data_IF_195771153111
#
_entry.id   IF_195771153111
#
_cell.length_a   1.000
_cell.length_b   1.000
_cell.length_c   1.000
_cell.angle_alpha   90.00
_cell.angle_beta   90.00
_cell.angle_gamma   90.00
#
_symmetry.space_group_name_H-M   'P 1'
#
loop_
_entity.id
_entity.type
_entity.pdbx_description
1 polymer ?
#
# COMPACT_ATOMS: atom_id res chain seq x y z
N UNK A 1 4.33 -7.85 38.32
CA UNK A 1 5.81 -7.25 37.68
C UNK A 1 5.05 -7.25 36.28
N UNK A 2 4.73 -6.17 34.90
CA UNK A 2 4.90 -6.05 34.01
C UNK A 2 5.77 -6.96 33.33
N UNK A 3 5.71 -7.96 32.69
CA UNK A 3 6.57 -8.95 32.08
C UNK A 3 6.96 -8.07 30.75
N UNK A 4 8.41 -7.64 30.87
CA UNK A 4 9.09 -6.69 30.40
C UNK A 4 9.30 -7.40 28.27
N UNK A 5 8.89 -6.14 27.80
CA UNK A 5 7.92 -6.57 26.24
C UNK A 5 9.66 -7.18 25.71
N UNK A 6 10.17 -8.49 25.24
CA UNK A 6 11.39 -9.29 24.38
C UNK A 6 11.94 -8.49 23.52
N UNK A 7 10.85 -7.18 22.89
CA UNK A 7 11.29 -6.17 21.97
C UNK A 7 12.08 -5.24 22.28
N UNK A 8 11.90 -5.10 23.39
CA UNK A 8 12.65 -3.35 24.34
C UNK A 8 13.88 -3.40 23.76
N UNK A 9 15.14 -4.53 23.14
CA UNK A 9 16.04 -3.66 22.98
C UNK A 9 16.21 -3.56 21.34
N UNK A 10 15.61 -4.03 20.66
CA UNK A 10 14.94 -3.35 19.13
C UNK A 10 14.29 -2.25 19.41
N UNK A 11 13.67 -2.07 19.87
CA UNK A 11 12.85 -0.66 20.09
C UNK A 11 14.21 0.55 20.79
N UNK A 12 14.90 0.07 21.39
CA UNK A 12 15.84 0.67 22.09
C UNK A 12 16.90 1.50 20.63
N UNK A 13 17.62 0.63 20.75
CA UNK A 13 18.43 0.70 19.28
C UNK A 13 17.89 1.23 17.86
N UNK A 14 16.62 0.75 17.86
CA UNK A 14 15.86 1.73 16.82
C UNK A 14 16.01 3.43 17.16
N UNK A 15 15.51 3.57 18.26
CA UNK A 15 15.32 4.64 18.59
C UNK A 15 16.36 5.66 18.76
N UNK A 16 17.65 5.09 19.14
CA UNK A 16 18.78 5.93 18.79
C UNK A 16 19.61 5.98 17.78
N UNK A 17 19.18 5.19 17.05
CA UNK A 17 19.46 5.04 15.31
C UNK A 17 18.59 6.31 15.06
N UNK A 18 17.22 6.58 15.52
CA UNK A 18 16.40 7.47 14.72
C UNK A 18 16.61 9.03 14.90
N UNK A 19 17.61 9.21 16.36
CA UNK A 19 18.20 10.11 17.10
C UNK A 19 19.55 10.70 15.70
N UNK A 20 20.01 9.67 15.43
CA UNK A 20 21.40 9.74 14.56
C UNK A 20 21.15 10.05 13.47
N UNK A 21 19.81 9.61 12.76
CA UNK A 21 19.55 10.18 11.35
C UNK A 21 18.75 11.62 11.41
N UNK A 22 18.94 11.91 12.45
CA UNK A 22 18.38 13.79 12.14
C UNK A 22 19.73 14.97 12.43
N UNK A 23 20.82 13.91 12.40
CA UNK A 23 21.69 14.77 12.26
C UNK A 23 22.56 14.98 10.88
N UNK A 24 21.62 14.05 9.97
CA UNK A 24 22.74 13.75 9.02
C UNK A 24 21.94 14.40 7.91
N UNK A 25 22.99 14.56 6.94
CA UNK A 25 22.97 15.48 5.75
C UNK A 25 21.73 14.96 4.20
N UNK A 26 20.97 15.72 3.83
CA UNK A 26 19.96 15.24 2.88
C UNK A 26 20.94 14.39 1.73
N UNK A 27 22.03 14.50 1.24
CA UNK A 27 22.94 13.57 0.65
C UNK A 27 23.43 12.69 0.81
N UNK A 28 23.79 12.10 2.45
CA UNK A 28 24.10 10.97 2.82
C UNK A 28 23.50 10.00 3.33
N UNK A 29 22.11 10.78 3.77
CA UNK A 29 20.83 9.70 3.72
C UNK A 29 20.53 9.15 1.69
N UNK A 30 20.68 9.78 0.88
CA UNK A 30 20.81 9.42 -0.66
C UNK A 30 21.97 8.47 -0.68
N UNK A 31 22.98 8.69 -0.46
CA UNK A 31 24.35 7.98 -0.59
C UNK A 31 24.11 6.40 0.29
N UNK A 32 23.55 6.50 1.40
CA UNK A 32 23.10 5.35 1.81
C UNK A 32 21.97 4.50 1.21
N UNK A 33 20.67 5.18 0.94
CA UNK A 33 20.17 4.35 -0.51
C UNK A 33 20.67 3.98 -1.71
N UNK A 34 21.56 4.27 -2.02
CA UNK A 34 22.29 4.44 -3.51
C UNK A 34 23.15 3.16 -3.17
N UNK A 35 23.65 3.02 -1.60
CA UNK A 35 24.49 1.62 -1.74
C UNK A 35 23.58 0.56 -1.32
N UNK A 36 22.72 0.61 -0.46
CA UNK A 36 21.87 -0.24 -0.65
C UNK A 36 21.64 -0.87 -2.04
N UNK A 37 20.58 -0.12 -2.73
CA UNK A 37 20.31 -0.40 -3.70
C UNK A 37 21.44 -1.13 -5.00
N UNK A 38 23.08 -0.48 -4.58
CA UNK A 38 23.95 -1.50 -5.21
C UNK A 38 24.32 -2.82 -4.50
N UNK A 39 24.13 -2.98 -3.32
CA UNK A 39 24.29 -4.08 -2.46
C UNK A 39 22.89 -4.72 -2.92
N UNK A 40 21.89 -4.93 -3.44
CA UNK A 40 20.68 -5.36 -3.77
C UNK A 40 20.36 -5.92 -4.48
N UNK A 41 21.24 -5.49 -5.81
CA UNK A 41 21.58 -6.02 -7.22
C UNK A 41 22.78 -7.01 -7.11
N UNK A 42 24.00 -6.50 -6.64
CA UNK A 42 24.79 -7.82 -6.37
C UNK A 42 24.70 -8.93 -5.52
N UNK A 43 23.93 -8.84 -4.65
CA UNK A 43 23.17 -10.24 -3.43
C UNK A 43 22.26 -10.70 -4.42
N UNK A 44 22.23 -10.19 -5.95
CA UNK A 44 20.34 -10.82 -6.47
C UNK A 44 20.69 -12.33 -6.32
N UNK A 45 21.19 -12.88 -6.69
CA UNK A 45 21.55 -14.88 -7.08
C UNK A 45 21.08 -14.90 -5.28
N UNK A 46 21.49 -14.59 -4.27
CA UNK A 46 21.37 -14.97 -3.04
C UNK A 46 19.70 -14.92 -3.16
N UNK A 47 19.68 -13.16 -3.15
CA UNK A 47 18.17 -13.13 -2.98
C UNK A 47 16.87 -14.24 -3.42
N UNK A 48 17.34 -14.70 -5.04
CA UNK A 48 16.75 -15.14 -5.40
C UNK A 48 16.54 -17.04 -5.28
N UNK A 49 17.71 -16.89 -4.73
CA UNK A 49 17.69 -18.39 -4.23
C UNK A 49 17.33 -18.72 -3.23
N UNK A 50 17.32 -17.36 -1.88
CA UNK A 50 16.73 -17.72 -0.78
C UNK A 50 14.98 -17.65 -0.76
N UNK A 51 14.21 -16.58 -2.29
CA UNK A 51 13.36 -16.54 -2.01
C UNK A 51 12.61 -17.79 -3.01
N UNK A 52 13.66 -18.57 -3.61
CA UNK A 52 13.13 -19.97 -4.76
C UNK A 52 12.87 -20.92 -3.63
N UNK A 53 13.30 -20.79 -2.05
CA UNK A 53 12.69 -21.64 -1.07
C UNK A 53 12.24 -21.28 -0.05
N UNK A 54 11.36 -20.15 -0.24
CA UNK A 54 9.82 -19.43 0.59
C UNK A 54 9.19 -20.06 -0.58
N UNK A 55 9.62 -20.22 -2.18
CA UNK A 55 8.61 -20.57 -3.06
C UNK A 55 8.13 -22.25 -2.77
N UNK A 56 9.02 -22.93 -2.72
CA UNK A 56 8.72 -24.25 -2.59
C UNK A 56 8.00 -24.41 -1.45
N UNK A 57 8.11 -24.24 -0.43
CA UNK A 57 7.45 -23.82 1.08
C UNK A 57 5.61 -23.65 0.77
N UNK A 58 5.86 -22.50 0.07
CA UNK A 58 4.67 -21.99 -0.02
C UNK A 58 3.69 -22.97 -1.11
N UNK A 59 4.06 -23.44 -2.03
CA UNK A 59 4.03 -24.04 -2.85
C UNK A 59 3.00 -26.04 -2.27
N UNK A 60 4.26 -26.22 -1.46
CA UNK A 60 3.63 -27.28 -0.31
C UNK A 60 2.85 -27.06 0.25
N UNK A 61 2.45 -25.85 0.82
CA UNK A 61 1.54 -25.33 1.76
C UNK A 61 0.04 -25.12 0.84
N UNK A 62 0.22 -25.58 -0.48
CA UNK A 62 -1.40 -25.31 -0.92
C UNK A 62 -1.90 -23.89 -1.28
N UNK A 63 -0.68 -22.76 -1.63
CA UNK A 63 -0.96 -21.63 -1.76
C UNK A 63 -1.47 -21.12 -3.51
N UNK A 64 -2.43 -20.20 -3.19
CA UNK A 64 -2.77 -20.11 -4.80
C UNK A 64 -2.06 -19.56 -5.63
N UNK A 65 -2.23 -19.27 -7.13
CA UNK A 65 -1.31 -18.90 -8.13
C UNK A 65 -0.88 -17.76 -7.89
N UNK A 66 -2.10 -16.42 -7.16
CA UNK A 66 -2.13 -15.22 -6.50
C UNK A 66 -1.16 -14.74 -5.66
N UNK A 67 -1.10 -15.88 -4.55
CA UNK A 67 -0.07 -15.93 -3.84
C UNK A 67 1.27 -16.03 -4.02
N UNK A 68 1.14 -17.18 -4.86
CA UNK A 68 2.62 -17.47 -5.73
C UNK A 68 3.17 -16.24 -6.00
N UNK A 69 2.31 -15.56 -7.40
CA UNK A 69 3.28 -14.44 -7.59
C UNK A 69 3.16 -13.52 -6.69
N UNK A 70 2.98 -12.83 -6.19
CA UNK A 70 3.43 -11.97 -4.78
C UNK A 70 4.56 -12.20 -4.36
N UNK A 71 4.90 -13.32 -3.89
CA UNK A 71 5.95 -14.09 -3.21
C UNK A 71 7.09 -13.83 -3.75
N UNK A 72 6.78 -14.45 -5.43
CA UNK A 72 8.02 -14.89 -6.35
C UNK A 72 8.73 -13.57 -6.12
N UNK A 73 10.22 -13.45 -6.44
CA UNK A 73 11.46 -12.67 -6.92
C UNK A 73 12.09 -13.53 -8.04
N UNK A 74 12.45 -12.52 -9.25
CA UNK A 74 12.89 -12.81 -10.12
C UNK A 74 14.25 -11.86 -10.51
N UNK A 75 14.98 -12.42 -10.89
CA UNK A 75 15.98 -11.36 -11.24
C UNK A 75 15.43 -9.43 -11.39
N UNK A 76 14.63 -9.62 -12.63
CA UNK A 76 14.00 -8.29 -12.99
C UNK A 76 13.22 -7.75 -11.85
N UNK A 77 12.58 -8.68 -11.22
CA UNK A 77 11.97 -8.01 -9.74
C UNK A 77 13.17 -7.16 -8.69
N UNK A 78 14.34 -7.88 -8.72
CA UNK A 78 15.27 -7.35 -8.01
C UNK A 78 15.92 -6.31 -8.36
N UNK A 79 15.63 -6.70 -9.75
CA UNK A 79 16.70 -4.80 -10.17
C UNK A 79 15.58 -4.02 -10.10
N UNK A 80 14.06 -4.57 -10.21
CA UNK A 80 13.30 -3.36 -10.06
C UNK A 80 13.27 -2.42 -8.40
N UNK A 81 13.42 -3.58 -7.59
CA UNK A 81 14.05 -2.98 -6.15
C UNK A 81 14.83 -1.99 -6.09
N UNK A 82 16.07 -2.26 -6.94
CA UNK A 82 17.42 -1.23 -6.88
C UNK A 82 16.55 -0.25 -7.30
N UNK A 83 16.52 -0.12 -8.53
CA UNK A 83 15.48 1.21 -9.27
C UNK A 83 15.17 1.82 -8.22
N UNK A 84 14.20 1.23 -7.72
CA UNK A 84 12.83 1.99 -6.59
C UNK A 84 13.38 2.90 -5.38
N UNK A 85 14.59 2.26 -4.61
CA UNK A 85 15.52 2.81 -3.93
C UNK A 85 16.23 3.86 -4.58
N UNK A 86 16.45 3.67 -5.81
CA UNK A 86 17.64 4.80 -6.62
C UNK A 86 16.45 5.99 -6.71
N UNK A 87 15.51 5.68 -7.09
CA UNK A 87 14.48 6.79 -7.11
C UNK A 87 13.59 7.56 -6.29
N UNK A 88 13.92 6.55 -4.88
CA UNK A 88 13.95 6.91 -3.76
C UNK A 88 14.93 7.95 -3.14
N UNK A 89 15.85 8.04 -3.58
CA UNK A 89 17.51 8.51 -3.05
C UNK A 89 17.32 9.96 -3.82
N UNK A 90 16.65 9.67 -5.20
CA UNK A 90 16.75 11.28 -6.14
C UNK A 90 15.66 12.12 -5.57
N UNK A 91 14.52 11.66 -4.87
CA UNK A 91 13.61 12.69 -4.28
C UNK A 91 14.57 13.51 -3.53
N UNK A 92 13.82 14.94 -3.60
CA UNK A 92 13.42 15.98 -2.32
C UNK A 92 13.74 15.39 -0.88
N UNK A 93 14.41 15.59 0.20
CA UNK A 93 14.79 15.33 0.79
C UNK A 93 13.19 16.21 1.67
N UNK A 94 12.34 15.15 2.49
CA UNK A 94 11.25 16.34 3.12
C UNK A 94 11.50 16.82 4.37
N UNK A 95 12.97 16.49 5.16
CA UNK A 95 13.26 16.95 6.31
C UNK A 95 13.83 18.33 6.32
N UNK A 96 12.79 18.92 7.08
CA UNK A 96 13.59 20.56 7.52
C UNK A 96 12.70 21.48 5.91
N UNK A 97 11.50 20.72 5.29
CA UNK A 97 10.84 21.71 4.25
C UNK A 97 10.08 22.47 5.33
N UNK A 98 9.96 23.89 4.68
CA UNK A 98 9.13 25.16 4.99
C UNK A 98 7.84 24.91 4.20
N UNK A 99 6.48 24.08 5.32
CA UNK A 99 5.18 23.83 4.60
C UNK A 99 4.92 25.60 4.13
N UNK A 100 5.06 26.37 5.21
CA UNK A 100 4.65 27.55 5.32
C UNK A 100 5.27 28.44 6.33
N UNK A 101 4.92 29.60 6.15
CA UNK A 101 5.54 30.99 7.45
C UNK A 101 4.83 31.99 7.24
N UNK A 102 4.64 32.96 8.45
CA UNK A 102 3.65 34.07 8.36
C UNK A 102 4.20 35.05 9.83
N UNK A 103 4.29 36.27 10.05
CA UNK A 103 4.56 36.93 11.14
C UNK A 103 3.03 37.24 11.78
N UNK A 104 2.52 37.17 12.79
CA UNK A 104 1.62 37.53 13.61
C UNK A 104 1.81 39.45 14.07
N UNK A 105 0.88 39.51 14.22
CA UNK A 105 0.53 41.52 14.47
C UNK A 105 1.57 41.84 15.20
N UNK A 106 2.01 40.99 16.84
CA UNK A 106 2.77 41.31 17.64
C UNK A 106 4.86 41.13 16.92
N UNK A 107 4.83 40.49 15.74
CA UNK A 107 6.16 40.91 15.37
C UNK A 107 6.55 39.35 15.42
N UNK A 108 5.86 38.30 16.16
CA UNK A 108 6.35 36.58 16.23
C UNK A 108 6.13 36.02 14.81
N UNK A 109 7.39 36.00 14.16
CA UNK A 109 7.71 34.96 12.81
C UNK A 109 7.69 33.20 13.68
N UNK A 110 6.68 32.89 12.28
CA UNK A 110 6.33 31.11 12.65
C UNK A 110 6.56 30.42 11.34
N UNK A 111 7.04 29.19 11.64
CA UNK A 111 7.60 28.74 10.47
C UNK A 111 6.82 27.10 10.73
N UNK A 112 6.44 26.32 10.09
CA UNK A 112 5.54 25.35 9.92
C UNK A 112 6.74 24.21 9.27
N UNK A 113 7.47 23.62 9.78
CA UNK A 113 8.47 22.48 8.84
C UNK A 113 8.50 21.37 9.49
N UNK A 114 8.65 20.26 8.37
CA UNK A 114 8.81 19.00 8.36
C UNK A 114 9.46 18.30 9.11
N UNK A 115 9.29 17.38 9.84
CA UNK A 115 10.30 16.79 10.62
C UNK A 115 9.98 15.08 10.65
N UNK A 116 10.82 14.30 11.11
CA UNK A 116 10.34 12.59 11.26
C UNK A 116 9.53 12.24 11.91
N UNK A 117 8.83 11.20 11.99
CA UNK A 117 7.82 10.97 13.33
C UNK A 117 8.98 10.20 13.92
N UNK A 118 9.79 9.53 13.97
CA UNK A 118 11.06 8.62 14.62
C UNK A 118 11.25 6.90 14.27
N UNK A 119 10.66 6.54 15.05
CA UNK A 119 10.55 4.46 15.06
C UNK A 119 9.36 4.32 14.15
N UNK A 120 9.11 3.47 12.93
CA UNK A 120 7.90 2.87 12.44
C UNK A 120 8.39 1.68 12.34
N UNK A 121 7.43 1.24 13.27
CA UNK A 121 6.99 -0.35 12.84
C UNK A 121 6.42 -0.88 11.57
N UNK A 122 6.50 -1.24 10.88
CA UNK A 122 6.26 -1.79 9.27
C UNK A 122 5.91 -3.55 9.28
N UNK A 123 4.76 -3.92 9.12
CA UNK A 123 4.31 -5.00 9.45
C UNK A 123 3.54 -5.48 7.75
N UNK A 124 3.98 -6.24 7.72
CA UNK A 124 3.90 -6.43 6.02
C UNK A 124 3.49 -8.40 5.60
N UNK A 125 2.88 -8.91 4.51
CA UNK A 125 2.56 -10.66 4.19
C UNK A 125 3.25 -10.55 3.13
N UNK A 126 3.34 -11.74 2.36
CA UNK A 126 3.88 -12.27 1.21
C UNK A 126 4.58 -11.26 0.33
N UNK A 127 5.40 -10.09 0.63
CA UNK A 127 6.05 -9.57 -0.69
C UNK A 127 7.51 -9.14 -0.21
N UNK A 128 8.66 -9.89 -0.50
CA UNK A 128 9.69 -9.18 -0.17
C UNK A 128 10.16 -8.04 -0.54
N UNK A 129 9.87 -7.53 -1.59
CA UNK A 129 9.49 -6.35 -2.16
C UNK A 129 9.59 -4.89 -1.11
N UNK A 130 8.46 -5.31 0.14
CA UNK A 130 8.28 -3.91 0.87
C UNK A 130 9.61 -4.03 1.82
N UNK A 131 10.18 -4.87 2.11
CA UNK A 131 11.21 -4.48 2.50
C UNK A 131 12.30 -3.96 2.65
N UNK A 132 12.80 -3.69 0.71
CA UNK A 132 13.25 -2.73 0.00
C UNK A 132 12.47 -1.07 0.43
N UNK A 133 10.99 -1.15 0.11
CA UNK A 133 10.73 -0.11 -0.27
C UNK A 133 10.57 0.37 1.05
N UNK A 134 10.06 -0.37 2.70
CA UNK A 134 9.15 0.62 3.70
C UNK A 134 11.02 0.86 4.04
N UNK A 135 12.15 0.19 4.46
CA UNK A 135 13.55 0.71 4.44
C UNK A 135 13.97 2.42 3.88
N UNK A 136 13.94 2.04 2.33
CA UNK A 136 13.54 3.32 1.38
C UNK A 136 13.66 4.16 1.93
N UNK A 137 12.19 4.38 1.67
CA UNK A 137 11.03 5.64 2.24
C UNK A 137 11.43 5.90 3.88
N UNK A 138 11.45 4.89 4.59
CA UNK A 138 11.69 5.11 6.16
C UNK A 138 12.95 6.31 6.15
N UNK A 139 14.66 5.55 5.58
CA UNK A 139 15.55 6.10 5.84
C UNK A 139 15.28 7.37 4.95
N UNK A 140 15.21 8.00 3.73
CA UNK A 140 14.94 8.98 3.46
C UNK A 140 13.85 9.96 3.99
N UNK A 141 12.75 9.88 4.93
CA UNK A 141 12.48 10.76 5.42
C UNK A 141 12.72 10.85 6.72
N UNK A 142 13.92 10.29 7.30
CA UNK A 142 14.72 10.59 8.43
C UNK A 142 14.31 9.58 9.44
N UNK A 143 13.42 8.02 9.25
CA UNK A 143 12.95 7.34 10.00
C UNK A 143 13.50 6.16 10.16
N UNK A 144 13.86 5.59 11.16
CA UNK A 144 14.58 4.54 11.59
C UNK A 144 13.12 3.56 11.30
N UNK A 145 13.25 2.12 11.27
CA UNK A 145 12.05 1.19 10.69
C UNK A 145 13.02 -0.23 11.40
N UNK A 146 11.32 -0.76 12.00
CA UNK A 146 11.77 -1.88 12.83
C UNK A 146 10.24 -2.85 11.81
N UNK A 147 10.78 -3.63 10.69
CA UNK A 147 10.24 -4.49 9.94
C UNK A 147 10.11 -5.82 10.33
N UNK A 148 8.44 -6.13 10.05
CA UNK A 148 8.09 -7.63 10.60
C UNK A 148 7.61 -8.07 9.41
N UNK A 149 7.83 -8.64 8.37
CA UNK A 149 7.38 -9.47 7.88
C UNK A 149 6.72 -11.00 7.95
N UNK A 150 5.83 -11.41 6.90
CA UNK A 150 4.92 -12.44 7.21
C UNK A 150 6.12 -13.95 7.35
N UNK A 151 5.73 -15.00 7.83
CA UNK A 151 6.51 -16.32 7.86
C UNK A 151 6.90 -16.84 6.56
N UNK A 152 5.82 -16.60 5.40
CA UNK A 152 6.09 -17.33 3.93
C UNK A 152 7.24 -16.39 3.46
N UNK A 153 7.95 -15.42 3.30
CA UNK A 153 8.72 -14.87 2.88
C UNK A 153 9.99 -14.66 4.01
N UNK A 154 10.25 -15.27 4.91
CA UNK A 154 10.97 -15.40 5.99
C UNK A 154 12.48 -15.47 5.89
N UNK A 155 12.90 -16.12 4.55
CA UNK A 155 14.50 -16.45 4.00
C UNK A 155 14.29 -15.51 3.26
N UNK A 156 13.85 -14.88 2.48
CA UNK A 156 13.67 -13.91 1.69
C UNK A 156 14.29 -12.53 2.49
N UNK A 157 13.30 -11.92 3.01
CA UNK A 157 13.37 -10.88 3.97
C UNK A 157 14.70 -10.75 4.91
N UNK A 158 14.94 -11.93 5.57
CA UNK A 158 16.16 -12.36 6.02
C UNK A 158 17.50 -11.78 4.91
N UNK A 159 17.81 -12.11 3.89
CA UNK A 159 18.48 -12.06 3.04
C UNK A 159 18.64 -10.42 2.57
N UNK A 160 17.61 -10.19 2.49
CA UNK A 160 17.38 -8.72 1.91
C UNK A 160 17.66 -7.77 3.05
N UNK A 161 17.33 -8.03 4.17
CA UNK A 161 17.63 -7.51 5.99
C UNK A 161 18.77 -6.91 5.76
N UNK A 162 19.83 -8.63 6.05
CA UNK A 162 21.48 -8.88 5.61
C UNK A 162 22.00 -7.65 4.85
N UNK A 163 21.53 -7.44 3.57
CA UNK A 163 22.46 -6.96 2.32
C UNK A 163 22.21 -5.32 2.61
N UNK A 164 20.96 -4.81 3.11
CA UNK A 164 20.44 -3.80 3.47
C UNK A 164 21.54 -2.98 4.60
N UNK A 165 21.39 -3.87 5.42
CA UNK A 165 22.11 -3.74 6.60
C UNK A 165 23.81 -3.69 6.65
N UNK A 166 24.83 -4.06 5.55
CA UNK A 166 25.51 -4.55 5.12
C UNK A 166 25.95 -3.11 4.43
N UNK A 167 25.27 -3.08 3.63
CA UNK A 167 25.24 -1.44 2.91
C UNK A 167 25.27 -0.08 3.39
N UNK A 168 24.45 -0.43 4.91
CA UNK A 168 24.46 0.59 5.73
C UNK A 168 25.68 0.84 6.59
N UNK A 169 26.78 -0.09 6.92
CA UNK A 169 27.95 0.12 7.75
C UNK A 169 28.77 0.77 6.65
N UNK A 170 28.98 0.89 5.33
CA UNK A 170 29.86 1.69 4.32
C UNK A 170 29.04 3.10 4.40
N UNK A 171 28.25 3.76 5.00
CA UNK A 171 27.60 4.61 5.19
C UNK A 171 27.55 5.35 6.45
N UNK A 172 27.23 7.06 6.12
CA UNK A 172 27.23 7.52 7.78
C UNK A 172 25.85 6.75 8.50
N UNK A 173 24.61 6.16 7.81
CA UNK A 173 23.67 5.56 8.64
C UNK A 173 24.19 4.70 9.19
N UNK A 174 23.42 4.82 10.54
CA UNK A 174 23.60 3.52 11.20
C UNK A 174 22.67 2.06 11.20
N UNK A 175 23.66 0.96 10.74
CA UNK A 175 22.62 -0.34 10.40
C UNK A 175 21.50 -0.19 10.80
N UNK A 176 21.82 0.46 12.58
CA UNK A 176 20.57 -0.21 13.37
C UNK A 176 19.27 0.78 13.02
N UNK A 177 18.87 1.54 11.87
CA UNK A 177 18.06 2.23 11.45
C UNK A 177 17.35 1.64 10.64
N UNK A 178 17.52 0.17 10.03
CA UNK A 178 16.80 -0.59 9.87
C UNK A 178 17.02 -2.24 10.43
N UNK A 179 15.96 -2.70 10.78
CA UNK A 179 15.62 -3.79 12.01
C UNK A 179 14.57 -4.97 11.28
N UNK A 180 15.30 -5.79 11.27
CA UNK A 180 14.28 -6.84 10.91
C UNK A 180 13.81 -7.82 12.37
N UNK A 181 12.74 -8.32 12.61
CA UNK A 181 11.85 -8.97 13.53
C UNK A 181 11.47 -10.41 12.55
N UNK A 182 12.58 -11.38 12.66
CA UNK A 182 12.28 -12.67 11.75
C UNK A 182 12.29 -13.99 12.95
N UNK A 183 11.26 -14.08 13.93
CA UNK A 183 11.35 -15.34 14.47
C UNK A 183 9.86 -15.86 13.77
N UNK A 184 9.45 -15.08 13.06
CA UNK A 184 8.14 -15.25 11.88
C UNK A 184 6.77 -15.71 13.11
N UNK A 185 6.94 -15.54 14.22
CA UNK A 185 5.89 -15.77 15.14
C UNK A 185 4.40 -14.32 15.06
N UNK A 186 3.67 -15.43 15.54
CA UNK A 186 2.18 -14.12 15.73
C UNK A 186 2.35 -13.55 16.92
N UNK A 187 2.49 -13.82 17.78
CA UNK A 187 3.20 -12.83 19.07
C UNK A 187 3.88 -11.70 18.88
N UNK A 188 5.13 -11.85 18.08
CA UNK A 188 5.89 -11.04 17.61
C UNK A 188 5.25 -9.80 17.17
N UNK A 189 3.62 -10.00 16.50
CA UNK A 189 3.15 -8.57 16.35
C UNK A 189 2.34 -8.14 17.21
N UNK A 190 1.69 -8.56 18.62
CA UNK A 190 1.55 -8.32 19.55
C UNK A 190 2.54 -7.34 20.22
N UNK A 191 3.92 -7.94 20.47
CA UNK A 191 4.84 -7.50 20.90
C UNK A 191 5.56 -5.83 20.20
N UNK A 192 5.78 -6.38 19.30
CA UNK A 192 5.36 -5.13 18.36
C UNK A 192 4.88 -3.79 18.51
N UNK A 193 3.43 -4.16 18.20
CA UNK A 193 2.33 -3.06 18.69
C UNK A 193 2.46 -2.62 20.42
N UNK A 194 2.77 -3.48 21.03
CA UNK A 194 3.05 -2.68 22.37
C UNK A 194 3.80 -1.99 22.78
N UNK A 195 4.42 -2.13 21.82
CA UNK A 195 6.38 -1.25 21.84
C UNK A 195 5.78 0.60 21.88
N UNK A 196 4.75 1.12 22.46
CA UNK A 196 4.79 2.42 22.52
C UNK A 196 5.51 3.60 23.35
N UNK A 197 6.68 2.82 24.14
CA UNK A 197 7.75 3.84 24.36
C UNK A 197 9.07 3.91 23.27
N UNK A 198 8.70 3.59 22.34
CA UNK A 198 10.12 3.34 21.23
C UNK A 198 9.05 3.43 19.72
N UNK A 199 8.09 2.83 19.70
CA UNK A 199 7.03 3.19 18.19
C UNK A 199 6.86 4.73 18.38
N UNK A 200 6.47 5.30 16.95
CA UNK A 200 5.55 6.46 17.11
C UNK A 200 4.62 5.87 15.40
N UNK A 201 4.87 5.23 15.22
CA UNK A 201 3.33 4.53 14.10
C UNK A 201 3.72 3.52 13.33
N UNK A 202 2.85 2.85 13.53
CA UNK A 202 2.62 1.61 13.03
C UNK A 202 2.15 1.25 11.11
N UNK A 203 2.55 0.70 10.04
CA UNK A 203 2.20 0.92 8.89
C UNK A 203 1.66 -0.55 8.81
N UNK A 204 0.46 -0.87 8.55
CA UNK A 204 0.46 -2.91 8.39
C UNK A 204 0.12 -2.50 7.08
N UNK A 205 0.82 -4.19 6.15
CA UNK A 205 0.22 -4.01 4.84
C UNK A 205 -0.07 -5.68 4.59
N UNK A 206 -1.11 -6.08 4.47
CA UNK A 206 -1.12 -6.97 4.56
C UNK A 206 -2.93 -7.38 4.42
N UNK A 207 -3.44 -8.57 4.10
CA UNK A 207 -5.09 -8.52 4.28
C UNK A 207 -5.52 -8.29 5.41
N UNK A 208 -7.22 -8.51 5.27
CA UNK A 208 -8.00 -7.85 6.39
C UNK A 208 -8.13 -7.86 7.88
N UNK A 209 -7.84 -9.57 8.10
CA UNK A 209 -7.12 -10.13 9.02
C UNK A 209 -6.00 -9.52 9.91
N UNK A 210 -4.58 -9.14 9.24
CA UNK A 210 -3.45 -8.63 9.70
C UNK A 210 -3.76 -6.96 10.31
N UNK A 211 -4.56 -6.31 9.58
CA UNK A 211 -4.93 -5.22 9.42
C UNK A 211 -6.32 -5.05 10.90
N UNK A 212 -6.80 -5.75 11.15
CA UNK A 212 -7.67 -5.94 11.93
C UNK A 212 -7.25 -5.98 13.26
N UNK A 213 -6.40 -7.26 13.19
CA UNK A 213 -5.29 -7.36 14.84
C UNK A 213 -4.55 -6.29 15.09
N UNK A 214 -3.61 -5.81 14.04
CA UNK A 214 -2.81 -4.39 14.76
C UNK A 214 -3.40 -3.20 15.11
N UNK A 215 -4.67 -3.24 14.47
CA UNK A 215 -5.85 -2.34 15.37
C UNK A 215 -5.78 -2.62 16.39
N UNK A 216 -6.42 -4.18 17.11
CA UNK A 216 -6.63 -3.96 18.01
C UNK A 216 -5.25 -4.04 19.08
N UNK A 217 -4.43 -4.07 18.68
CA UNK A 217 -3.40 -4.67 19.66
C UNK A 217 -2.68 -3.36 19.74
N UNK A 218 -2.56 -2.40 18.70
CA UNK A 218 -1.76 -1.05 18.82
C UNK A 218 -1.79 -0.83 19.93
N UNK A 219 -0.92 0.43 20.58
CA UNK A 219 -0.71 1.40 21.31
C UNK A 219 -0.18 2.64 20.57
N UNK A 220 0.21 2.71 19.59
CA UNK A 220 0.70 3.95 18.94
C UNK A 220 -0.58 4.14 17.48
N UNK A 221 -0.43 5.71 17.17
CA UNK A 221 -0.91 5.23 15.31
C UNK A 221 -1.16 4.61 14.53
N UNK A 222 -1.90 3.76 13.88
CA UNK A 222 -1.98 3.15 12.53
C UNK A 222 -2.41 3.92 11.57
N UNK A 223 -1.22 4.19 10.61
CA UNK A 223 -1.43 4.22 8.77
C UNK A 223 -2.09 3.03 8.22
N UNK A 224 -3.32 2.72 8.00
CA UNK A 224 -4.15 1.40 7.65
C UNK A 224 -4.91 2.31 6.71
N UNK A 225 -5.39 0.83 5.35
CA UNK A 225 -6.40 1.09 4.93
C UNK A 225 -7.30 -0.31 4.87
N UNK A 226 -8.70 -0.69 5.39
CA UNK A 226 -9.38 -2.12 5.22
C UNK A 226 -9.75 -2.33 4.20
N UNK A 227 -10.12 -1.72 3.04
CA UNK A 227 -10.74 -2.48 2.36
C UNK A 227 -10.56 -1.44 0.85
N UNK A 228 -10.96 -1.69 -0.38
CA UNK A 228 -10.62 -0.68 -1.74
C UNK A 228 -11.90 -0.85 -2.42
N UNK A 229 -12.91 -0.34 -1.61
CA UNK A 229 -14.07 -0.25 -1.88
C UNK A 229 -14.20 1.34 -3.23
N UNK A 230 -13.70 0.85 -4.12
CA UNK A 230 -13.43 1.63 -5.30
C UNK A 230 -14.32 2.00 -6.45
N UNK A 231 -14.90 3.25 -6.92
CA UNK A 231 -16.26 3.98 -7.74
C UNK A 231 -15.49 4.36 -8.92
N UNK A 232 -16.23 4.11 -10.12
CA UNK A 232 -16.18 4.98 -10.97
C UNK A 232 -17.46 6.16 -11.13
N UNK A 233 -17.40 7.10 -11.42
CA UNK A 233 -18.55 7.77 -11.51
C UNK A 233 -18.97 8.22 -13.06
N UNK A 234 -19.69 7.96 -13.79
CA UNK A 234 -20.22 8.30 -15.49
C UNK A 234 -20.90 9.46 -15.07
N UNK A 235 -20.50 11.00 -15.46
CA UNK A 235 -21.60 12.29 -15.31
C UNK A 235 -22.68 12.18 -16.50
N UNK A 236 -23.24 12.92 -16.89
CA UNK A 236 -24.06 13.16 -17.79
C UNK A 236 -23.20 13.92 -19.03
N UNK A 237 -22.13 14.67 -18.85
CA UNK A 237 -21.30 15.33 -19.23
C UNK A 237 -20.12 14.71 -19.88
N UNK A 238 -19.79 13.65 -19.44
CA UNK A 238 -19.05 12.68 -19.75
C UNK A 238 -18.70 12.22 -21.52
N UNK A 239 -17.19 12.49 -21.67
CA UNK A 239 -16.48 11.06 -22.79
C UNK A 239 -17.24 10.23 -22.70
N UNK A 240 -18.37 9.54 -23.65
CA UNK A 240 -18.33 8.17 -23.30
C UNK A 240 -17.65 7.50 -23.76
N UNK A 241 -16.43 7.66 -24.80
CA UNK A 241 -16.04 6.63 -25.15
C UNK A 241 -13.99 6.81 -24.21
N UNK A 242 -14.07 7.73 -24.18
CA UNK A 242 -13.12 7.58 -22.50
C UNK A 242 -13.27 6.79 -21.23
N UNK A 243 -14.65 7.14 -21.18
CA UNK A 243 -15.67 6.31 -19.58
C UNK A 243 -15.44 4.89 -20.34
N UNK A 244 -15.41 4.07 -20.89
CA UNK A 244 -15.74 2.62 -21.55
C UNK A 244 -13.93 2.39 -21.10
N UNK A 245 -13.01 3.27 -21.93
CA UNK A 245 -11.69 2.73 -21.72
C UNK A 245 -11.21 3.00 -20.12
N UNK A 246 -11.76 3.89 -19.32
CA UNK A 246 -11.13 4.08 -18.10
C UNK A 246 -11.81 2.96 -17.35
N UNK A 247 -13.24 2.56 -17.45
CA UNK A 247 -13.95 1.61 -17.06
C UNK A 247 -12.63 0.55 -16.67
N UNK A 248 -12.85 0.16 -18.37
CA UNK A 248 -12.12 -1.39 -18.45
C UNK A 248 -10.80 -1.18 -17.94
N UNK A 249 -9.57 -0.34 -17.80
CA UNK A 249 -8.86 -0.08 -17.42
C UNK A 249 -8.72 -0.63 -15.83
N UNK A 250 -9.65 0.22 -15.47
CA UNK A 250 -9.91 0.17 -13.87
C UNK A 250 -10.27 -1.03 -13.63
N UNK A 251 -11.03 -1.61 -13.74
CA UNK A 251 -11.45 -3.03 -13.40
C UNK A 251 -10.70 -4.69 -13.99
N UNK A 252 -10.48 -4.36 -15.44
CA UNK A 252 -9.46 -5.75 -15.61
C UNK A 252 -7.99 -5.49 -16.25
N UNK A 253 -7.43 -4.31 -16.28
CA UNK A 253 -6.01 -4.39 -15.73
C UNK A 253 -5.35 -5.18 -14.65
N UNK A 254 -5.90 -5.35 -13.55
CA UNK A 254 -5.64 -6.22 -12.51
C UNK A 254 -6.60 -5.76 -11.30
N UNK A 255 -7.35 -7.05 -11.19
CA UNK A 255 -9.07 -6.84 -10.46
C UNK A 255 -8.58 -7.01 -9.37
N UNK A 256 -7.51 -7.79 -8.65
CA UNK A 256 -7.10 -8.11 -7.22
C UNK A 256 -6.04 -6.88 -6.18
N UNK A 257 -6.04 -6.05 -7.09
CA UNK A 257 -5.49 -4.60 -6.59
C UNK A 257 -6.56 -3.90 -5.87
N UNK A 258 -6.05 -2.74 -4.45
CA UNK A 258 -7.12 -2.30 -3.74
C UNK A 258 -7.78 -1.10 -4.65
N UNK A 259 -7.21 -0.40 -5.99
CA UNK A 259 -7.82 0.37 -6.28
C UNK A 259 -8.69 0.17 -7.83
N UNK A 260 -7.97 -1.32 -7.90
CA UNK A 260 -9.62 -1.59 -8.93
C UNK A 260 -11.09 -1.54 -9.36
N UNK A 261 -11.50 -0.34 -9.76
CA UNK A 261 -12.89 -0.46 -10.09
C UNK A 261 -13.94 -1.88 -9.07
N UNK A 262 -14.52 -1.10 -8.13
CA UNK A 262 -15.70 -2.17 -7.37
C UNK A 262 -17.39 -1.59 -8.29
N UNK A 263 -17.55 -0.59 -8.42
CA UNK A 263 -18.75 -0.21 -8.58
C UNK A 263 -18.40 1.40 -9.57
N UNK A 264 -19.38 0.36 -10.58
CA UNK A 264 -19.99 1.93 -11.18
C UNK A 264 -20.90 2.68 -11.23
N UNK A 265 -20.91 3.89 -11.19
CA UNK A 265 -22.31 4.94 -11.25
C UNK A 265 -22.40 5.50 -12.10
N UNK A 266 -23.52 5.39 -12.48
CA UNK A 266 -24.19 5.93 -14.41
C UNK A 266 -24.93 7.24 -13.81
N UNK A 267 -24.64 8.08 -14.25
CA UNK A 267 -26.05 9.21 -14.34
C UNK A 267 -27.00 8.96 -15.17
N UNK A 268 -28.12 9.15 -14.55
CA UNK A 268 -29.32 8.91 -15.45
C UNK A 268 -29.23 9.41 -17.01
N UNK A 269 -28.85 10.87 -17.48
CA UNK A 269 -29.20 11.28 -18.54
C UNK A 269 -28.11 10.51 -19.87
N UNK A 270 -26.99 9.25 -18.78
CA UNK A 270 -25.90 8.71 -19.89
C UNK A 270 -26.07 7.31 -19.97
N UNK A 271 -27.43 7.22 -18.92
CA UNK A 271 -27.43 5.48 -18.97
C UNK A 271 -27.69 4.84 -20.51
N UNK A 272 -28.73 5.73 -21.05
CA UNK A 272 -28.95 4.72 -22.20
C UNK A 272 -28.08 4.96 -23.36
N UNK A 273 -27.21 5.65 -23.11
CA UNK A 273 -25.63 5.96 -24.18
C UNK A 273 -24.64 5.20 -23.74
N UNK A 274 -24.57 5.55 -22.70
CA UNK A 274 -23.18 4.36 -22.34
C UNK A 274 -23.22 2.88 -21.59
N UNK A 275 -24.21 2.85 -21.07
CA UNK A 275 -24.48 1.64 -20.23
C UNK A 275 -24.58 0.21 -21.60
N UNK A 276 -25.00 0.52 -22.65
CA UNK A 276 -24.63 -0.55 -23.65
C UNK A 276 -23.51 -0.90 -24.08
N UNK A 277 -22.75 0.27 -23.97
CA UNK A 277 -21.03 0.06 -24.39
C UNK A 277 -20.05 -0.25 -23.44
N UNK A 278 -20.79 -0.21 -22.07
CA UNK A 278 -19.75 -0.66 -21.02
C UNK A 278 -20.43 -1.79 -20.65
N UNK A 279 -21.39 -2.37 -21.04
CA UNK A 279 -21.93 -3.52 -20.61
C UNK A 279 -21.42 -4.65 -22.06
N UNK A 280 -21.10 -4.35 -22.98
CA UNK A 280 -20.75 -5.28 -24.19
C UNK A 280 -18.98 -5.60 -23.86
N UNK A 281 -18.26 -4.12 -23.50
CA UNK A 281 -16.61 -4.53 -23.33
C UNK A 281 -16.67 -5.37 -21.67
N UNK A 282 -17.26 -4.89 -20.74
CA UNK A 282 -17.09 -5.98 -19.63
C UNK A 282 -17.61 -7.50 -20.21
N UNK A 283 -18.29 -7.46 -20.77
CA UNK A 283 -18.78 -8.87 -21.51
C UNK A 283 -17.45 -9.78 -22.11
N UNK A 284 -17.00 -9.17 -22.80
CA UNK A 284 -15.90 -9.11 -23.80
C UNK A 284 -14.83 -9.44 -22.86
N UNK A 285 -14.37 -8.61 -21.90
CA UNK A 285 -13.37 -8.83 -20.74
C UNK A 285 -13.98 -10.25 -19.64
N UNK A 286 -14.80 -11.01 -19.59
CA UNK A 286 -15.41 -11.76 -18.62
C UNK A 286 -15.83 -10.76 -17.52
N UNK A 287 -16.35 -9.97 -17.22
CA UNK A 287 -16.66 -9.55 -16.13
C UNK A 287 -18.00 -9.72 -15.60
N UNK A 288 -17.96 -10.46 -14.48
CA UNK A 288 -19.63 -10.76 -14.03
C UNK A 288 -20.10 -9.13 -12.97
N UNK A 289 -21.55 -8.87 -14.41
CA UNK A 289 -21.98 -7.62 -13.53
C UNK A 289 -22.92 -7.81 -12.40
N UNK A 290 -22.69 -7.39 -11.40
CA UNK A 290 -24.11 -7.07 -10.43
C UNK A 290 -24.85 -5.61 -10.56
N UNK A 291 -26.00 -5.78 -10.86
CA UNK A 291 -26.55 -4.43 -11.70
C UNK A 291 -28.69 -4.07 -10.68
N UNK A 292 -28.17 -2.78 -10.94
CA UNK A 292 -28.91 -2.15 -10.22
C UNK A 292 -30.68 -2.21 -11.42
N UNK A 293 -31.72 -2.38 -10.82
CA UNK A 293 -32.93 -2.86 -11.19
C UNK A 293 -32.95 -1.72 -12.78
N UNK A 294 -32.43 -0.56 -12.23
CA UNK A 294 -32.07 0.33 -13.46
C UNK A 294 -31.47 0.21 -14.26
N UNK A 295 -30.12 -0.34 -14.15
CA UNK A 295 -29.27 -0.80 -15.09
C UNK A 295 -29.28 -1.86 -15.84
N UNK A 296 -30.22 -3.19 -15.24
CA UNK A 296 -30.73 -4.27 -15.90
C UNK A 296 -30.91 -4.70 -17.53
N UNK A 297 -32.08 -3.66 -17.86
CA UNK A 297 -32.19 -3.71 -19.24
C UNK A 297 -30.91 -3.74 -20.23
N UNK A 298 -30.07 -2.98 -19.64
CA UNK A 298 -28.69 -2.38 -20.38
C UNK A 298 -27.77 -3.90 -20.61
N UNK A 299 -27.72 -5.24 -19.55
CA UNK A 299 -26.67 -6.07 -19.30
C UNK A 299 -27.19 -7.27 -19.68
N UNK A 300 -28.87 -7.65 -20.41
CA UNK A 300 -29.07 -8.68 -20.73
C UNK A 300 -29.60 -9.59 -19.65
N UNK A 301 -29.55 -11.06 -19.85
CA UNK A 301 -30.34 -11.65 -19.31
C UNK A 301 -29.59 -12.72 -17.67
N UNK A 302 -28.27 -12.52 -18.48
CA UNK A 302 -27.66 -13.34 -17.64
C UNK A 302 -26.84 -11.82 -16.55
N UNK A 303 -27.35 -10.65 -16.33
CA UNK A 303 -26.80 -9.67 -15.42
C UNK A 303 -27.44 -10.82 -13.87
N UNK A 304 -26.33 -10.15 -12.73
CA UNK A 304 -27.28 -10.46 -11.70
C UNK A 304 -27.84 -9.85 -10.82
N UNK A 305 -28.49 -9.71 -10.25
CA UNK A 305 -29.50 -8.52 -9.67
C UNK A 305 -28.62 -8.25 -8.76
N UNK A 306 -28.26 -7.13 -8.19
CA UNK A 306 -27.31 -6.49 -6.86
C UNK A 306 -27.74 -6.47 -5.87
N UNK A 307 -27.32 -7.09 -4.32
CA UNK A 307 -27.84 -7.01 -3.34
C UNK A 307 -26.99 -5.91 -2.75
N UNK A 308 -27.85 -5.73 -1.15
CA UNK A 308 -27.40 -4.23 -0.93
C UNK A 308 -26.12 -4.66 0.08
N UNK A 309 -25.40 -5.80 -0.12
CA UNK A 309 -23.82 -6.19 -0.03
C UNK A 309 -23.09 -5.79 -0.57
N UNK A 310 -23.54 -5.88 -1.80
CA UNK A 310 -22.70 -5.58 -3.27
C UNK A 310 -22.14 -4.15 -3.24
N UNK A 311 -22.53 -3.35 -2.79
CA UNK A 311 -22.34 -1.55 -2.87
C UNK A 311 -21.25 -1.65 -1.54
N UNK A 312 -20.77 -2.32 -1.08
CA UNK A 312 -20.01 -2.28 -0.22
C UNK A 312 -18.62 -3.38 0.16
N UNK A 313 -18.81 -4.32 -1.39
CA UNK A 313 -18.18 -5.18 -1.26
C UNK A 313 -16.68 -5.33 -2.00
N UNK A 314 -15.34 -4.99 -1.64
CA UNK A 314 -14.26 -5.39 -2.45
C UNK A 314 -14.31 -6.84 -3.30
N UNK A 315 -14.43 -7.38 -4.53
CA UNK A 315 -14.61 -8.42 -5.06
C UNK A 315 -13.17 -9.05 -5.31
N UNK A 316 -12.19 -8.02 -5.84
CA UNK A 316 -10.92 -8.52 -5.87
C UNK A 316 -10.72 -9.50 -7.23
N UNK A 317 -11.60 -9.41 -8.08
CA UNK A 317 -11.97 -10.06 -9.11
C UNK A 317 -12.67 -9.93 -10.37
N UNK A 318 -12.77 -10.35 -10.82
CA UNK A 318 -13.85 -10.17 -12.24
C UNK A 318 -14.73 -9.55 -12.07
N UNK A 319 -15.74 -8.92 -11.52
CA UNK A 319 -16.41 -8.64 -10.43
C UNK A 319 -16.79 -7.03 -10.76
N UNK A 320 -18.01 -6.72 -10.80
CA UNK A 320 -18.48 -5.33 -11.10
C UNK A 320 -20.04 -5.09 -10.49
N UNK A 321 -19.95 -4.10 -9.38
CA UNK A 321 -21.44 -3.66 -8.99
C UNK A 321 -21.22 -2.50 -9.89
N UNK A 322 -23.02 -1.99 -10.56
CA UNK A 322 -23.58 -1.29 -11.60
C UNK A 322 -24.61 -0.56 -11.09
N UNK A 323 -24.90 0.77 -11.00
CA UNK A 323 -26.04 1.37 -10.45
C UNK A 323 -25.98 2.77 -11.61
N UNK A 324 -27.06 3.08 -11.32
CA UNK A 324 -27.76 4.34 -12.15
C UNK A 324 -28.00 5.01 -10.68
N UNK A 325 -27.81 6.17 -11.12
CA UNK A 325 -27.54 7.62 -10.35
C UNK A 325 -28.65 9.26 -10.06
N UNK A 326 -28.91 9.45 -9.81
CA UNK A 326 -29.47 10.87 -10.17
C UNK A 326 -28.81 12.31 -9.36
N UNK A 327 -27.59 11.99 -10.66
CA UNK A 327 -26.57 13.07 -10.23
C UNK A 327 -25.55 13.16 -9.88
N UNK A 328 -24.96 13.48 -9.68
CA UNK A 328 -23.35 13.40 -8.83
C UNK A 328 -23.66 13.53 -7.43
N UNK A 329 -25.08 14.74 -6.34
CA UNK A 329 -24.72 14.41 -5.50
C UNK A 329 -25.47 12.94 -5.11
N UNK A 330 -26.00 12.32 -5.82
CA UNK A 330 -26.73 10.64 -5.64
C UNK A 330 -25.48 10.32 -5.30
N UNK A 331 -24.26 10.42 -6.92
CA UNK A 331 -23.16 9.77 -6.09
C UNK A 331 -22.03 9.85 -5.35
N UNK A 332 -22.35 10.90 -4.98
CA UNK A 332 -21.52 11.35 -3.51
C UNK A 332 -22.20 10.52 -2.38
N UNK A 333 -23.57 11.01 -2.27
CA UNK A 333 -24.04 10.43 -1.25
C UNK A 333 -23.91 8.63 -0.69
N UNK A 334 -23.84 7.56 -2.17
CA UNK A 334 -23.48 6.56 -2.96
C UNK A 334 -22.12 6.17 -1.93
N UNK A 335 -21.09 6.90 -2.05
CA UNK A 335 -19.72 6.82 -2.56
C UNK A 335 -19.74 6.80 -0.65
N UNK A 336 -20.43 7.75 -0.24
CA UNK A 336 -19.99 8.25 1.31
C UNK A 336 -20.02 7.18 1.81
N UNK A 337 -21.68 6.01 1.65
CA UNK A 337 -22.31 5.56 2.50
C UNK A 337 -21.39 4.06 2.63
N UNK A 338 -20.61 3.49 1.31
CA UNK A 338 -20.37 2.12 0.99
C UNK A 338 -19.13 2.06 0.54
N UNK A 339 -18.38 3.19 -0.13
CA UNK A 339 -17.13 3.17 -0.26
C UNK A 339 -16.37 3.27 1.15
N UNK A 340 -14.90 2.78 0.38
CA UNK A 340 -13.90 2.52 1.90
C UNK A 340 -13.11 4.33 1.75
N UNK A 341 -13.68 4.93 1.24
CA UNK A 341 -12.45 6.25 0.67
C UNK A 341 -11.19 6.06 0.77
N UNK A 342 -10.70 4.83 -0.40
CA UNK A 342 -9.82 4.69 -1.41
C UNK A 342 -9.33 5.62 -2.39
N UNK A 343 -10.38 5.03 -3.53
CA UNK A 343 -9.87 5.53 -4.43
C UNK A 343 -11.04 6.24 -5.34
N UNK A 344 -12.04 7.14 -5.78
CA UNK A 344 -12.82 7.00 -6.38
C UNK A 344 -12.84 8.19 -7.21
N UNK A 345 -13.47 7.90 -8.76
CA UNK A 345 -13.22 8.73 -9.91
C UNK A 345 -14.32 9.55 -10.42
N UNK A 346 -14.24 10.63 -11.08
CA UNK A 346 -15.34 11.47 -11.97
C UNK A 346 -15.40 11.31 -13.27
N UNK A 347 -15.73 11.34 -14.16
CA UNK A 347 -15.62 11.36 -15.46
C UNK A 347 -16.60 12.12 -16.65
N UNK A 348 -15.84 13.74 -16.33
CA UNK A 348 -16.79 14.88 -16.73
C UNK A 348 -15.82 15.62 -17.72
N UNK A 349 -16.99 16.06 -18.81
CA UNK A 349 -16.06 17.23 -18.93
C UNK A 349 -17.03 18.98 -18.91
N UNK A 350 -17.91 18.74 -17.53
CA UNK A 350 -18.41 19.89 -16.81
C UNK A 350 -17.16 20.21 -15.12
N UNK A 351 -16.77 21.12 -15.53
CA UNK A 351 -15.68 21.69 -14.16
C UNK A 351 -16.42 22.09 -13.00
#
# INVERSE_FOLDING_TARGET
>A
MKMKNPLEPAGRTALEASRELLALEPEEKALALRLMAAGVRSAAEKIVRENGLDMEEARKGGRNAAFLDRLLLTPERVEHMARGMEQVAALPDPVGECIREWTRPNGLHIRQVRVPLGVIGFIYESRGTVTCDAAALCLKSGNAVILRGGSESLRTNRALAEVLRAALKESAVSADAVQLLDSGSRDEVRQLCGLDSFLNVIIPRGGKGLIRAVTEYARVPVLKHLDGVCHVYVDAAADLEMAVNVLDDAKTQRPGVCNAAETLLVDAAAAERFLPMAAERMRLRGVECRVCDRSRPFFGPEAIPAEEEDWSTEYEDLILSVKVVDGVRDAVEHINHYGSHHSDSIITEDE
#
